data_IF_925138240348
#
_entry.id   IF_925138240348
#
_cell.length_a   1.000
_cell.length_b   1.000
_cell.length_c   1.000
_cell.angle_alpha   90.00
_cell.angle_beta   90.00
_cell.angle_gamma   90.00
#
_symmetry.space_group_name_H-M   'P 1'
#
loop_
_entity.id
_entity.type
_entity.pdbx_description
1 polymer ?
#
# COMPACT_ATOMS: atom_id res chain seq x y z
N UNK A 1 13.37 0.61 25.66
CA UNK A 1 12.42 0.89 24.69
C UNK A 1 12.53 1.30 23.63
N UNK A 2 12.03 0.24 22.30
CA UNK A 2 11.95 0.80 21.17
C UNK A 2 10.75 1.53 20.64
N UNK A 3 11.15 2.24 19.61
CA UNK A 3 9.93 2.82 18.62
C UNK A 3 9.89 2.49 17.52
N UNK A 4 8.61 2.34 17.00
CA UNK A 4 8.74 1.98 16.07
C UNK A 4 7.85 3.05 15.13
N UNK A 5 8.07 3.68 14.13
CA UNK A 5 7.33 4.47 12.97
C UNK A 5 6.42 3.95 12.09
N UNK A 6 5.12 3.60 11.96
CA UNK A 6 4.51 3.39 10.91
C UNK A 6 3.82 2.36 11.76
N UNK A 7 2.17 1.84 11.13
CA UNK A 7 1.51 0.83 12.02
C UNK A 7 0.76 -0.26 10.59
N UNK A 8 1.61 0.11 9.40
CA UNK A 8 1.45 -0.98 8.71
C UNK A 8 2.08 -2.52 8.97
N UNK A 9 1.80 -3.26 7.70
CA UNK A 9 2.38 -4.44 7.82
C UNK A 9 3.76 -4.62 8.85
N UNK A 10 4.40 -3.79 8.38
CA UNK A 10 6.29 -3.63 8.49
C UNK A 10 5.96 -3.42 9.81
N UNK A 11 5.73 -2.39 10.28
CA UNK A 11 5.64 -1.82 11.78
C UNK A 11 4.98 -2.68 13.02
N UNK A 12 3.81 -3.22 12.50
CA UNK A 12 3.09 -4.43 13.63
C UNK A 12 3.97 -5.73 13.20
N UNK A 13 4.21 -6.26 12.15
CA UNK A 13 5.27 -7.25 12.53
C UNK A 13 6.21 -7.12 13.32
N UNK A 14 7.37 -5.69 13.18
CA UNK A 14 8.26 -5.39 14.12
C UNK A 14 7.64 -5.68 15.52
N UNK A 15 6.61 -4.78 15.92
CA UNK A 15 5.95 -4.63 17.19
C UNK A 15 5.40 -5.64 17.72
N UNK A 16 5.62 -7.02 17.34
CA UNK A 16 4.54 -8.52 17.63
C UNK A 16 6.26 -9.37 18.25
N UNK A 17 7.45 -8.64 17.45
CA UNK A 17 8.84 -9.48 17.90
C UNK A 17 9.33 -8.74 18.61
N UNK A 18 9.34 -7.13 19.01
CA UNK A 18 10.50 -6.38 19.47
C UNK A 18 9.64 -6.55 21.09
N UNK A 19 10.24 -6.89 21.88
CA UNK A 19 10.00 -6.48 23.38
C UNK A 19 9.92 -4.64 23.60
N UNK A 20 9.51 -4.84 24.81
CA UNK A 20 9.49 -2.83 25.04
C UNK A 20 9.13 -2.02 24.57
N UNK A 21 8.51 -2.22 23.24
CA UNK A 21 8.04 -1.13 22.08
C UNK A 21 7.36 -0.45 22.05
N UNK A 22 7.21 0.78 21.54
CA UNK A 22 5.83 1.12 21.09
C UNK A 22 5.63 2.00 19.70
N UNK A 23 4.73 1.67 19.09
CA UNK A 23 4.24 1.79 17.46
C UNK A 23 3.97 3.34 17.45
N UNK A 24 3.87 3.83 16.84
CA UNK A 24 3.29 5.30 16.33
C UNK A 24 2.71 5.37 14.89
N UNK A 25 1.78 5.43 14.83
CA UNK A 25 1.11 5.54 13.53
C UNK A 25 0.53 6.98 13.65
N UNK A 26 0.37 7.66 12.46
CA UNK A 26 0.11 9.00 12.08
C UNK A 26 -1.47 8.89 11.31
N UNK A 27 -2.02 7.54 11.16
CA UNK A 27 -3.47 7.91 10.85
C UNK A 27 -4.36 6.62 11.45
N UNK A 28 -5.62 6.95 11.95
CA UNK A 28 -6.63 6.47 12.44
C UNK A 28 -6.76 4.89 12.10
N UNK A 29 -5.96 4.16 11.42
CA UNK A 29 -6.38 2.91 10.67
C UNK A 29 -4.77 2.21 10.50
N UNK A 30 -5.09 0.84 10.87
CA UNK A 30 -3.97 0.17 11.35
C UNK A 30 -3.73 -0.54 10.19
N UNK A 31 -2.39 -1.44 9.50
CA UNK A 31 -2.57 -1.88 8.02
C UNK A 31 -2.11 -0.94 7.23
N UNK A 32 -1.98 0.08 6.99
CA UNK A 32 -1.70 0.44 6.13
C UNK A 32 -2.39 0.69 4.78
N UNK A 33 -1.91 0.53 3.40
CA UNK A 33 -2.43 0.26 1.92
C UNK A 33 -2.88 -1.12 2.50
N UNK A 34 -2.97 -2.16 3.13
CA UNK A 34 -3.36 -3.81 3.47
C UNK A 34 -4.71 -3.25 4.74
N UNK A 35 -4.90 -2.13 5.10
CA UNK A 35 -5.57 -1.88 6.05
C UNK A 35 -7.75 -2.04 5.42
N UNK A 36 -8.49 -2.44 6.55
CA UNK A 36 -9.58 -2.78 5.77
C UNK A 36 -10.47 -1.09 6.17
N UNK A 37 -11.72 -1.10 5.13
CA UNK A 37 -13.29 -0.31 5.28
C UNK A 37 -14.24 -1.26 4.99
N UNK A 38 -14.90 -1.27 5.99
CA UNK A 38 -16.28 -1.49 5.75
C UNK A 38 -17.38 -0.74 4.74
N UNK A 39 -17.93 -1.64 3.79
CA UNK A 39 -18.46 -0.59 2.97
C UNK A 39 -19.50 -2.00 2.39
N UNK A 40 -20.82 -0.94 2.65
CA UNK A 40 -22.11 -2.21 2.94
C UNK A 40 -22.24 -3.05 3.61
N UNK A 41 -21.42 -3.46 4.80
CA UNK A 41 -21.77 -3.98 5.84
C UNK A 41 -20.44 -5.12 5.52
N UNK A 42 -20.00 -4.91 4.45
CA UNK A 42 -18.66 -5.69 4.17
C UNK A 42 -17.31 -5.44 4.12
N UNK A 43 -16.49 -5.93 5.15
CA UNK A 43 -14.98 -5.81 5.19
C UNK A 43 -14.30 -5.98 3.62
N UNK A 44 -13.72 -4.99 3.49
CA UNK A 44 -13.26 -4.60 1.93
C UNK A 44 -11.52 -4.30 2.39
N UNK A 45 -10.53 -4.81 1.70
CA UNK A 45 -9.34 -4.36 1.96
C UNK A 45 -9.66 -3.59 0.98
N UNK A 46 -8.56 -2.09 1.64
CA UNK A 46 -8.02 -1.13 0.82
C UNK A 46 -6.93 -1.36 -0.75
N UNK A 47 -6.40 -2.48 -0.69
CA UNK A 47 -5.96 -2.57 -1.83
C UNK A 47 -5.80 -4.49 -1.55
N UNK A 48 -6.28 -5.06 -2.35
CA UNK A 48 -6.39 -6.39 -2.43
C UNK A 48 -4.82 -7.06 -2.15
N UNK A 49 -4.58 -7.84 -1.13
CA UNK A 49 -3.79 -8.29 -0.82
C UNK A 49 -3.53 -9.52 -1.97
N UNK A 50 -2.86 -8.97 -3.05
CA UNK A 50 -2.65 -10.36 -4.12
C UNK A 50 -0.78 -10.54 -4.19
N UNK A 51 -0.32 -12.30 -4.56
CA UNK A 51 0.88 -12.48 -5.38
C UNK A 51 0.89 -13.19 -5.83
N UNK A 52 2.44 -13.05 -6.55
CA UNK A 52 2.71 -14.14 -7.83
C UNK A 52 2.89 -15.03 -7.36
N UNK A 53 2.98 -15.29 -6.25
CA UNK A 53 3.32 -16.77 -5.36
C UNK A 53 2.79 -16.66 -3.85
N UNK A 54 3.21 -18.17 -3.13
CA UNK A 54 2.32 -18.31 -2.12
C UNK A 54 3.48 -17.79 -1.07
N UNK A 55 3.30 -17.05 0.27
CA UNK A 55 4.18 -16.95 1.32
C UNK A 55 4.28 -17.07 2.15
N UNK A 56 5.47 -18.24 2.47
CA UNK A 56 5.84 -19.07 3.09
C UNK A 56 6.22 -18.69 4.43
N UNK A 57 6.72 -17.08 4.79
CA UNK A 57 7.57 -16.95 4.89
C UNK A 57 7.28 -16.63 7.12
N UNK A 58 5.97 -16.31 6.74
CA UNK A 58 5.24 -16.09 8.04
C UNK A 58 3.75 -17.24 8.52
N UNK A 59 3.97 -17.66 9.41
CA UNK A 59 2.64 -18.79 10.01
C UNK A 59 1.79 -18.04 10.07
N UNK A 60 0.50 -18.72 9.22
CA UNK A 60 -0.90 -18.05 9.53
C UNK A 60 -1.15 -17.46 8.38
N UNK A 61 -0.67 -17.01 7.13
CA UNK A 61 -1.07 -16.53 5.95
C UNK A 61 -1.47 -17.71 5.55
N UNK A 62 -3.17 -17.62 4.87
CA UNK A 62 -3.75 -18.70 4.28
C UNK A 62 -4.12 -18.06 2.43
N UNK A 63 -3.69 -18.86 1.77
CA UNK A 63 -3.47 -18.29 0.20
C UNK A 63 -4.93 -19.22 -0.40
N UNK A 64 -5.73 -18.09 -1.40
CA UNK A 64 -6.44 -18.96 -2.18
C UNK A 64 -5.74 -18.35 -3.44
N UNK A 65 -5.80 -19.46 -4.80
CA UNK A 65 -5.59 -19.26 -5.77
C UNK A 65 -6.32 -18.24 -6.23
N UNK A 66 -6.48 -17.20 -7.27
CA UNK A 66 -7.24 -16.29 -8.36
C UNK A 66 -6.79 -16.51 -9.77
N UNK A 67 -7.73 -16.84 -10.66
CA UNK A 67 -7.54 -16.72 -11.92
C UNK A 67 -8.01 -15.51 -12.60
N UNK A 68 -6.91 -14.55 -12.78
CA UNK A 68 -7.17 -13.38 -13.35
C UNK A 68 -6.76 -13.37 -14.51
N UNK A 69 -8.02 -13.02 -15.80
CA UNK A 69 -7.67 -12.90 -16.84
C UNK A 69 -7.41 -10.84 -17.39
N UNK A 70 -6.22 -10.67 -18.00
CA UNK A 70 -6.06 -9.74 -18.05
C UNK A 70 -6.34 -8.56 -19.97
N UNK A 71 -6.93 -7.79 -19.54
CA UNK A 71 -7.38 -6.75 -20.83
C UNK A 71 -6.13 -5.73 -21.03
N UNK A 72 -5.29 -5.47 -21.91
CA UNK A 72 -4.17 -4.91 -21.51
C UNK A 72 -4.50 -3.75 -23.30
N UNK A 73 -4.35 -2.58 -23.02
CA UNK A 73 -3.88 -1.28 -23.88
C UNK A 73 -2.91 -0.51 -23.83
N UNK A 74 -2.14 -0.77 -24.94
CA UNK A 74 -0.93 0.42 -25.13
C UNK A 74 0.10 -0.18 -23.93
N UNK A 75 0.05 -1.79 -23.35
CA UNK A 75 0.91 -1.47 -22.18
C UNK A 75 2.78 -1.36 -22.08
N UNK A 76 2.74 -1.62 -22.99
CA UNK A 76 4.23 -1.07 -23.61
C UNK A 76 4.25 0.84 -23.13
N UNK A 77 3.75 1.18 -23.13
CA UNK A 77 3.92 2.70 -22.90
C UNK A 77 2.70 2.96 -21.09
N UNK A 78 3.16 2.17 -20.40
CA UNK A 78 2.85 2.06 -18.94
C UNK A 78 3.48 2.78 -18.38
N UNK A 79 5.14 1.97 -18.71
CA UNK A 79 6.32 2.47 -17.73
C UNK A 79 6.24 4.31 -17.84
N UNK A 80 6.26 4.43 -18.88
CA UNK A 80 6.21 6.12 -19.16
C UNK A 80 5.44 7.17 -19.09
N UNK A 81 3.99 6.16 -19.11
CA UNK A 81 3.04 7.17 -18.02
C UNK A 81 2.80 7.15 -16.57
N UNK A 82 3.67 5.97 -16.19
CA UNK A 82 3.38 6.48 -14.89
C UNK A 82 5.22 6.86 -14.52
N UNK A 83 5.65 7.31 -15.36
CA UNK A 83 7.39 7.77 -15.18
C UNK A 83 7.77 7.11 -14.70
N UNK A 84 8.32 5.69 -14.50
CA UNK A 84 9.16 5.09 -13.83
C UNK A 84 10.33 4.59 -14.46
N UNK A 85 11.09 3.62 -14.36
CA UNK A 85 11.78 2.98 -14.84
C UNK A 85 11.84 1.54 -15.03
N UNK A 86 10.57 1.23 -14.27
CA UNK A 86 10.29 0.14 -14.02
C UNK A 86 8.96 -0.45 -12.75
N UNK A 87 8.22 -1.38 -13.44
CA UNK A 87 6.89 -1.73 -12.83
C UNK A 87 7.31 -2.53 -11.49
N UNK A 88 6.32 -2.33 -10.23
CA UNK A 88 6.85 -2.63 -9.35
C UNK A 88 6.21 -4.22 -9.31
N UNK A 89 6.57 -5.26 -8.51
CA UNK A 89 6.17 -6.40 -9.17
C UNK A 89 4.58 -6.55 -8.50
N UNK A 90 3.47 -6.12 -7.83
CA UNK A 90 2.43 -5.98 -7.65
C UNK A 90 1.23 -5.04 -8.59
N UNK A 91 2.39 -4.53 -9.62
CA UNK A 91 1.70 -3.80 -10.66
C UNK A 91 1.73 -4.56 -12.02
N UNK A 92 2.32 -5.58 -12.60
CA UNK A 92 2.47 -7.02 -13.35
C UNK A 92 1.65 -7.96 -13.04
N UNK A 93 0.70 -8.17 -13.72
CA UNK A 93 -0.16 -9.49 -13.72
C UNK A 93 -0.09 -10.68 -14.62
N UNK A 94 1.29 -10.24 -15.68
CA UNK A 94 1.77 -11.67 -16.72
C UNK A 94 1.46 -12.81 -15.79
N UNK A 95 0.87 -13.61 -16.01
CA UNK A 95 0.83 -15.11 -15.97
C UNK A 95 -0.56 -15.44 -15.33
N UNK A 96 -1.42 -15.21 -15.16
CA UNK A 96 -3.13 -15.08 -14.95
C UNK A 96 -2.99 -16.18 -13.60
N UNK A 97 -2.32 -16.35 -12.61
CA UNK A 97 -2.31 -17.69 -11.82
C UNK A 97 -1.79 -16.23 -10.39
N UNK A 98 -2.32 -15.82 -9.75
CA UNK A 98 -2.14 -15.03 -8.35
C UNK A 98 -2.59 -15.62 -7.47
N UNK A 99 -2.11 -15.19 -5.97
CA UNK A 99 -2.62 -15.91 -4.74
C UNK A 99 -3.17 -14.71 -4.34
N UNK A 100 -4.14 -14.66 -3.55
CA UNK A 100 -4.87 -13.94 -2.65
C UNK A 100 -4.82 -14.41 -1.23
N UNK A 101 -4.68 -13.27 -0.38
CA UNK A 101 -3.99 -13.60 1.13
C UNK A 101 -5.36 -13.47 1.72
N UNK A 102 -6.20 -14.87 1.95
CA UNK A 102 -7.66 -14.62 2.15
C UNK A 102 -7.74 -14.07 3.53
N UNK A 103 -6.92 -14.18 4.74
CA UNK A 103 -7.04 -14.03 6.09
C UNK A 103 -6.54 -12.99 6.01
N UNK A 104 -5.84 -11.87 5.51
CA UNK A 104 -4.97 -10.55 5.90
C UNK A 104 -5.57 -9.82 7.07
N UNK A 105 -7.12 -8.87 6.66
CA UNK A 105 -7.79 -9.04 8.33
C UNK A 105 -7.44 -9.67 9.55
N UNK A 106 -7.38 -10.88 9.80
CA UNK A 106 -7.42 -11.42 10.62
C UNK A 106 -5.95 -11.39 11.23
N UNK A 107 -4.76 -11.61 10.79
CA UNK A 107 -3.59 -11.45 10.67
C UNK A 107 -3.02 -9.61 11.16
N UNK A 108 -3.53 -9.04 10.82
CA UNK A 108 -3.36 -7.61 11.10
C UNK A 108 -4.04 -7.32 12.09
N UNK A 109 -5.16 -7.87 12.97
CA UNK A 109 -5.97 -7.90 14.01
C UNK A 109 -5.02 -8.57 14.76
N UNK A 110 -4.81 -10.04 15.00
CA UNK A 110 -3.85 -10.37 15.43
C UNK A 110 -2.42 -9.91 15.93
N UNK A 111 -1.66 -9.26 15.03
CA UNK A 111 -0.28 -8.64 14.97
C UNK A 111 -0.53 -6.86 15.66
N UNK A 112 -1.74 -6.65 15.63
CA UNK A 112 -2.32 -5.07 15.86
C UNK A 112 -2.49 -5.62 17.83
N UNK A 113 -3.44 -6.34 18.26
CA UNK A 113 -3.32 -6.61 19.37
C UNK A 113 -2.42 -6.70 20.37
N UNK A 114 -0.70 -6.97 19.70
CA UNK A 114 0.31 -7.37 20.47
C UNK A 114 0.99 -5.87 20.42
N UNK A 115 0.75 -4.94 20.00
CA UNK A 115 1.34 -3.82 19.42
C UNK A 115 0.37 -2.62 20.74
N UNK A 116 1.47 -2.39 21.30
CA UNK A 116 1.29 -0.71 21.82
C UNK A 116 1.33 0.23 20.98
N UNK A 117 0.36 0.33 20.46
CA UNK A 117 0.15 1.79 19.65
C UNK A 117 -0.30 3.06 20.60
N UNK A 118 0.34 4.07 19.58
CA UNK A 118 0.61 5.70 20.02
C UNK A 118 -0.27 6.52 18.65
N UNK A 119 -1.14 6.45 18.70
CA UNK A 119 -2.05 7.59 17.31
C UNK A 119 -1.39 8.78 17.45
N UNK A 120 -0.85 9.66 16.52
CA UNK A 120 0.16 11.03 16.66
C UNK A 120 0.50 11.18 15.08
N UNK A 121 -0.83 12.59 14.47
CA UNK A 121 -0.61 12.66 12.97
C UNK A 121 0.30 13.45 12.66
N UNK A 122 1.55 13.64 13.21
CA UNK A 122 3.39 14.67 13.41
C UNK A 122 3.95 13.90 14.46
N UNK A 123 5.23 13.50 14.16
CA UNK A 123 6.34 13.34 15.24
C UNK A 123 7.02 14.51 14.42
N UNK A 124 8.11 15.00 15.43
CA UNK A 124 9.44 15.52 15.27
C UNK A 124 10.55 14.93 15.58
N UNK A 125 11.39 14.87 14.72
CA UNK A 125 13.19 13.90 14.71
C UNK A 125 13.73 14.92 15.64
N UNK A 126 14.23 15.35 16.37
CA UNK A 126 15.21 16.05 17.26
C UNK A 126 16.85 15.76 16.91
N UNK A 127 17.27 14.23 16.35
CA UNK A 127 18.37 13.98 16.65
C UNK A 127 18.50 12.90 18.27
N UNK A 128 19.43 11.84 18.20
CA UNK A 128 19.76 11.38 19.59
C UNK A 128 18.20 10.31 19.83
N UNK A 129 17.88 10.04 19.23
CA UNK A 129 16.67 9.03 18.89
C UNK A 129 15.76 9.57 19.70
N UNK A 130 15.37 11.06 19.90
CA UNK A 130 14.46 11.87 20.72
C UNK A 130 13.44 12.34 19.72
N UNK A 131 11.80 12.21 19.68
CA UNK A 131 11.12 12.36 18.88
C UNK A 131 9.67 12.90 19.71
N UNK A 132 9.21 14.39 19.12
CA UNK A 132 8.32 14.86 19.91
C UNK A 132 6.87 14.35 19.14
N UNK A 133 6.30 14.01 19.71
CA UNK A 133 4.81 13.75 19.13
C UNK A 133 3.86 15.12 18.87
N UNK A 134 2.91 14.79 18.21
CA UNK A 134 1.88 16.32 18.01
C UNK A 134 1.22 16.95 19.36
N UNK A 135 1.41 15.81 20.42
CA UNK A 135 0.90 16.85 21.71
C UNK A 135 1.99 17.10 22.57
N UNK A 136 2.77 17.24 22.30
CA UNK A 136 3.72 17.80 23.09
C UNK A 136 4.75 16.50 24.15
N UNK A 137 4.41 15.11 24.20
CA UNK A 137 5.26 14.01 24.64
C UNK A 137 6.28 13.99 23.81
N UNK A 138 7.08 13.61 24.86
CA UNK A 138 8.58 13.55 24.63
C UNK A 138 8.55 11.83 24.38
N UNK A 139 9.14 11.07 23.30
CA UNK A 139 9.75 9.44 22.89
C UNK A 139 11.32 9.44 23.35
N UNK A 140 11.62 9.14 24.50
CA UNK A 140 13.35 8.94 23.71
C UNK A 140 13.35 7.29 23.99
N UNK A 141 14.09 7.06 22.83
CA UNK A 141 13.82 5.32 22.63
C UNK A 141 15.54 4.79 21.93
N UNK A 142 15.67 3.69 22.61
CA UNK A 142 16.93 2.90 22.83
C UNK A 142 17.39 2.60 21.52
N UNK A 143 16.29 2.35 20.28
CA UNK A 143 16.08 1.79 18.81
C UNK A 143 15.17 2.47 18.11
N UNK A 144 15.23 2.66 16.62
CA UNK A 144 13.96 3.59 16.53
C UNK A 144 14.32 2.31 15.17
N UNK A 145 12.88 1.88 14.40
CA UNK A 145 12.37 1.20 13.49
C UNK A 145 11.53 2.29 12.59
N UNK A 146 12.07 2.50 11.44
CA UNK A 146 12.08 3.67 10.43
C UNK A 146 11.04 2.80 9.70
N UNK A 147 9.71 2.43 9.86
CA UNK A 147 8.89 1.64 8.41
C UNK A 147 8.08 3.01 7.75
N UNK A 148 7.84 4.14 7.83
CA UNK A 148 7.47 5.36 7.15
C UNK A 148 8.56 5.98 6.48
N UNK A 149 7.93 7.23 5.16
CA UNK A 149 8.90 7.63 4.40
C UNK A 149 10.32 8.37 5.65
N UNK A 150 11.36 8.20 4.82
CA UNK A 150 12.67 8.29 5.54
C UNK A 150 12.98 10.33 5.61
N UNK A 151 12.00 10.69 4.84
CA UNK A 151 11.98 12.47 4.43
C UNK A 151 10.72 13.26 5.73
N UNK A 152 10.26 12.18 6.59
CA UNK A 152 9.42 12.50 7.46
C UNK A 152 10.55 12.89 8.79
N UNK A 153 11.53 12.25 8.79
CA UNK A 153 13.02 12.45 9.62
C UNK A 153 13.37 13.42 9.36
N UNK A 154 13.31 14.19 8.36
CA UNK A 154 14.19 15.60 7.48
C UNK A 154 15.24 15.12 6.48
N UNK A 155 15.39 13.75 6.09
CA UNK A 155 15.95 12.80 4.95
C UNK A 155 15.23 13.46 3.68
N UNK A 156 16.29 13.60 2.69
CA UNK A 156 15.95 13.86 1.34
C UNK A 156 15.20 12.98 0.84
N UNK A 157 13.72 13.46 0.07
CA UNK A 157 12.64 12.62 -0.28
C UNK A 157 13.41 12.36 -1.52
N UNK A 158 13.41 10.51 -2.03
CA UNK A 158 13.91 9.94 -3.17
C UNK A 158 12.33 10.42 -4.01
N UNK A 159 12.49 10.21 -5.26
CA UNK A 159 11.09 10.13 -6.43
C UNK A 159 10.33 9.08 -5.84
N UNK A 160 8.93 9.76 -5.89
CA UNK A 160 7.79 8.65 -6.19
C UNK A 160 6.81 9.36 -6.89
N UNK A 161 5.79 8.36 -7.28
CA UNK A 161 4.55 8.39 -7.69
C UNK A 161 3.56 8.50 -6.87
N UNK A 162 2.41 8.95 -6.84
CA UNK A 162 1.06 9.04 -6.08
C UNK A 162 -0.29 8.05 -6.80
N UNK A 163 -0.56 7.11 -6.30
CA UNK A 163 -1.96 7.17 -6.57
C UNK A 163 -2.94 7.73 -6.10
N UNK A 164 -4.06 7.95 -7.19
CA UNK A 164 -5.17 8.15 -6.52
C UNK A 164 -5.97 6.62 -6.44
N UNK A 165 -6.51 5.75 -5.61
CA UNK A 165 -7.18 5.00 -5.71
C UNK A 165 -8.54 4.81 -5.25
N UNK A 166 -9.52 4.58 -6.36
CA UNK A 166 -11.01 4.54 -5.97
C UNK A 166 -11.46 2.79 -5.90
N UNK A 167 -12.04 2.77 -4.91
CA UNK A 167 -12.64 1.65 -4.64
C UNK A 167 -14.30 1.82 -4.50
N UNK A 168 -15.00 1.15 -5.79
CA UNK A 168 -16.50 0.69 -5.73
C UNK A 168 -16.68 -0.59 -5.75
N UNK A 169 -17.90 -0.86 -4.87
CA UNK A 169 -19.22 -2.00 -5.34
C UNK A 169 -20.00 -1.96 -6.45
N UNK A 170 -20.26 -2.78 -7.33
CA UNK A 170 -21.15 -3.08 -8.33
C UNK A 170 -22.33 -3.96 -8.28
N UNK A 171 -23.30 -4.20 -8.93
CA UNK A 171 -23.62 -5.69 -9.07
C UNK A 171 -22.92 -6.62 -9.64
N UNK A 172 -23.53 -7.68 -9.22
CA UNK A 172 -22.50 -8.94 -10.08
C UNK A 172 -22.86 -8.95 -11.71
N UNK A 173 -22.11 -8.92 -12.30
CA UNK A 173 -21.66 -9.05 -13.63
C UNK A 173 -20.85 -9.85 -14.14
N UNK A 174 -21.38 -11.10 -14.82
CA UNK A 174 -20.48 -11.69 -15.97
C UNK A 174 -19.59 -10.72 -16.87
N UNK A 175 -18.33 -11.09 -16.51
CA UNK A 175 -17.03 -10.54 -17.71
C UNK A 175 -15.96 -10.88 -18.19
N UNK A 176 -15.48 -10.90 -18.98
CA UNK A 176 -14.55 -11.59 -19.60
C UNK A 176 -12.72 -11.54 -19.00
N UNK A 177 -12.96 -10.06 -18.51
CA UNK A 177 -11.40 -9.61 -18.03
C UNK A 177 -11.72 -9.24 -16.49
N UNK A 178 -10.77 -9.80 -15.43
CA UNK A 178 -11.21 -9.22 -14.01
C UNK A 178 -9.81 -8.08 -13.69
N UNK A 179 -9.14 -8.23 -14.52
CA UNK A 179 -8.16 -6.97 -14.79
C UNK A 179 -7.43 -6.19 -16.07
N UNK A 180 -8.03 -4.67 -15.77
CA UNK A 180 -7.61 -3.80 -17.51
C UNK A 180 -6.05 -3.30 -16.70
N UNK A 181 -5.37 -2.98 -17.92
CA UNK A 181 -4.06 -1.82 -17.78
C UNK A 181 -4.14 -1.45 -19.61
N UNK A 182 -4.09 -0.10 -18.56
CA UNK A 182 -4.37 0.87 -19.50
C UNK A 182 -2.90 2.03 -19.74
N UNK A 183 -1.88 2.07 -20.50
CA UNK A 183 -1.00 2.43 -20.68
C UNK A 183 -0.88 3.74 -21.41
N UNK A 184 -2.17 3.95 -22.29
CA UNK A 184 -2.54 4.99 -23.38
C UNK A 184 -2.66 6.83 -21.78
N UNK A 185 -1.31 7.73 -22.60
CA UNK A 185 -1.39 8.72 -21.87
C UNK A 185 -2.65 9.30 -22.02
N UNK A 186 -3.70 9.21 -23.10
CA UNK A 186 -4.82 9.98 -23.28
C UNK A 186 -5.53 9.55 -22.01
N UNK A 187 -5.63 8.15 -21.15
CA UNK A 187 -5.95 7.75 -20.00
C UNK A 187 -5.55 8.41 -18.93
N UNK A 188 -6.15 8.40 -17.87
CA UNK A 188 -5.99 8.78 -16.55
C UNK A 188 -5.36 7.34 -15.82
N UNK A 189 -6.22 6.69 -15.44
CA UNK A 189 -6.37 5.54 -14.86
C UNK A 189 -5.43 4.22 -15.66
N UNK A 190 -4.37 3.86 -14.55
CA UNK A 190 -3.57 2.95 -15.35
C UNK A 190 -4.12 1.79 -14.87
N UNK A 191 -4.54 0.83 -13.98
CA UNK A 191 -5.33 -0.17 -13.83
C UNK A 191 -6.39 -0.12 -13.08
N UNK A 192 -7.41 -0.89 -13.48
CA UNK A 192 -8.45 -1.37 -12.81
C UNK A 192 -8.65 -2.78 -12.20
N UNK A 193 -9.15 -3.28 -11.22
CA UNK A 193 -9.04 -5.01 -10.92
C UNK A 193 -10.45 -4.74 -10.52
N UNK A 194 -10.90 -6.05 -10.72
CA UNK A 194 -12.52 -6.02 -10.33
C UNK A 194 -12.33 -7.56 -9.97
N UNK A 195 -12.41 -7.28 -8.62
CA UNK A 195 -12.15 -8.77 -7.25
C UNK A 195 -14.21 -8.99 -6.96
N UNK A 196 -14.08 -10.06 -7.85
CA UNK A 196 -15.01 -10.76 -8.11
C UNK A 196 -15.36 -11.70 -6.62
N UNK A 197 -13.97 -12.42 -6.65
CA UNK A 197 -13.71 -13.18 -5.78
C UNK A 197 -14.13 -12.82 -3.95
N UNK A 198 -13.91 -11.60 -3.99
CA UNK A 198 -13.97 -11.16 -2.82
C UNK A 198 -15.57 -10.93 -1.92
N UNK A 199 -16.64 -11.23 -2.85
CA UNK A 199 -17.94 -10.68 -1.95
C UNK A 199 -18.75 -11.68 -3.49
N UNK A 200 -19.63 -12.68 -3.03
CA UNK A 200 -20.70 -13.53 -3.55
C UNK A 200 -22.22 -12.38 -4.04
N UNK A 201 -21.93 -11.47 -3.43
CA UNK A 201 -23.18 -10.59 -3.87
C UNK A 201 -22.98 -9.03 -4.29
N UNK A 202 -21.57 -9.13 -4.75
CA UNK A 202 -21.31 -7.47 -5.65
C UNK A 202 -19.52 -7.46 -5.96
N UNK A 203 -19.23 -6.75 -7.38
CA UNK A 203 -18.07 -6.74 -7.15
C UNK A 203 -17.53 -5.73 -6.55
N UNK A 204 -16.02 -6.08 -6.65
CA UNK A 204 -15.19 -4.66 -5.81
C UNK A 204 -14.29 -4.25 -6.79
N UNK A 205 -14.16 -3.02 -7.47
CA UNK A 205 -13.33 -2.52 -8.14
C UNK A 205 -12.25 -1.69 -7.68
N UNK A 206 -11.45 -1.96 -7.73
CA UNK A 206 -9.84 -1.09 -7.41
C UNK A 206 -9.28 -0.65 -8.80
N UNK A 207 -9.56 1.29 -8.67
CA UNK A 207 -9.03 1.88 -10.32
C UNK A 207 -7.72 2.53 -9.27
N UNK A 208 -6.70 2.11 -10.27
CA UNK A 208 -5.71 3.10 -9.65
C UNK A 208 -4.81 4.22 -11.24
N UNK A 209 -5.12 5.28 -10.30
CA UNK A 209 -4.58 6.82 -10.96
C UNK A 209 -3.56 7.36 -10.44
N UNK A 210 -2.65 7.05 -11.66
CA UNK A 210 -1.39 8.11 -11.05
C UNK A 210 -0.99 9.41 -11.20
N UNK A 211 -0.86 9.98 -10.42
CA UNK A 211 -0.16 11.76 -10.55
C UNK A 211 1.14 11.85 -9.77
N UNK A 212 1.63 12.75 -10.19
CA UNK A 212 3.21 13.66 -9.65
C UNK A 212 2.57 14.59 -8.94
N UNK A 213 1.94 15.56 -9.03
CA UNK A 213 2.05 16.50 -8.77
C UNK A 213 0.25 17.06 -8.17
N UNK A 214 -0.04 17.09 -9.48
CA UNK A 214 -1.84 17.35 -9.52
C UNK A 214 -2.78 16.26 -9.34
N UNK A 215 -3.31 16.06 -8.04
CA UNK A 215 -4.61 15.07 -8.43
C UNK A 215 -5.37 15.17 -9.06
N UNK A 216 -5.95 14.21 -10.04
CA UNK A 216 -6.77 13.89 -11.14
C UNK A 216 -8.64 14.10 -9.84
N UNK A 217 -9.21 14.64 -10.84
CA UNK A 217 -10.63 14.43 -10.16
C UNK A 217 -11.38 13.43 -11.00
N UNK A 218 -12.38 13.39 -9.23
CA UNK A 218 -13.34 11.95 -10.01
C UNK A 218 -13.97 11.76 -11.24
N UNK A 219 -14.92 13.36 -11.49
CA UNK A 219 -15.13 13.62 -12.71
C UNK A 219 -14.25 12.95 -14.07
N UNK A 220 -13.14 13.21 -14.06
CA UNK A 220 -12.25 12.76 -15.30
C UNK A 220 -11.97 11.61 -15.06
N UNK A 221 -11.46 11.01 -14.04
CA UNK A 221 -11.41 9.17 -13.79
C UNK A 221 -12.28 8.54 -14.37
N UNK A 222 -13.86 9.44 -13.83
CA UNK A 222 -14.83 8.48 -14.54
C UNK A 222 -15.39 8.52 -15.84
N UNK A 223 -15.34 9.91 -16.61
CA UNK A 223 -15.20 10.08 -17.91
C UNK A 223 -14.34 9.50 -18.58
N UNK A 224 -13.45 8.84 -18.26
CA UNK A 224 -12.65 8.02 -19.13
C UNK A 224 -12.95 6.18 -19.03
N UNK A 225 -13.20 5.61 -17.74
CA UNK A 225 -13.96 4.89 -17.64
C UNK A 225 -14.80 4.49 -18.07
N UNK A 226 -16.06 5.49 -18.51
CA UNK A 226 -17.09 5.61 -19.18
C UNK A 226 -16.88 5.34 -20.55
N UNK A 227 -15.60 6.21 -21.18
CA UNK A 227 -15.51 6.28 -22.24
C UNK A 227 -14.85 4.63 -23.22
N UNK A 228 -14.51 4.13 -22.07
CA UNK A 228 -13.67 2.72 -22.38
C UNK A 228 -14.58 1.57 -21.94
N UNK A 229 -15.71 1.73 -21.47
CA UNK A 229 -17.17 1.04 -21.49
C UNK A 229 -16.13 -0.28 -20.31
N UNK A 230 -15.44 0.36 -19.02
CA UNK A 230 -15.48 -0.17 -17.92
C UNK A 230 -16.44 0.19 -16.95
N UNK A 231 -16.97 1.10 -16.79
CA UNK A 231 -17.93 0.93 -15.43
C UNK A 231 -18.99 2.03 -16.07
N UNK A 232 -20.32 1.70 -16.32
CA UNK A 232 -21.54 2.69 -16.07
C UNK A 232 -21.87 3.51 -14.35
N UNK A 233 -22.40 4.76 -14.87
CA UNK A 233 -22.68 5.32 -13.13
C UNK A 233 -23.97 4.09 -12.63
N UNK A 234 -24.51 4.27 -13.30
CA UNK A 234 -25.87 3.16 -12.50
C UNK A 234 -25.51 2.09 -12.31
N UNK A 235 -24.31 1.15 -12.37
CA UNK A 235 -23.69 0.00 -12.02
C UNK A 235 -22.98 0.29 -10.30
N UNK A 236 -22.42 1.71 -10.07
CA UNK A 236 -22.01 2.07 -8.61
C UNK A 236 -23.09 1.98 -7.44
N UNK A 237 -23.03 1.13 -6.55
CA UNK A 237 -23.61 1.09 -5.10
C UNK A 237 -23.09 1.75 -4.09
N UNK A 238 -21.69 1.79 -4.27
CA UNK A 238 -20.58 2.76 -3.45
C UNK A 238 -19.22 2.99 -3.83
N UNK A 239 -18.84 4.06 -3.27
CA UNK A 239 -17.91 4.89 -3.43
C UNK A 239 -17.10 5.10 -2.56
N UNK A 240 -16.03 4.99 -2.67
CA UNK A 240 -14.56 5.55 -1.81
C UNK A 240 -13.72 5.85 -2.21
N UNK A 241 -12.69 6.99 -2.32
CA UNK A 241 -11.73 6.88 -2.82
C UNK A 241 -10.54 7.85 -2.15
N UNK A 242 -9.31 7.48 -2.25
CA UNK A 242 -7.96 8.07 -0.89
C UNK A 242 -6.60 8.14 -2.05
N UNK A 243 -5.86 9.09 -1.32
CA UNK A 243 -4.60 9.30 -2.27
C UNK A 243 -3.83 8.65 -1.18
N UNK A 244 -2.76 7.78 -2.54
CA UNK A 244 -1.32 7.27 -1.56
C UNK A 244 -0.06 7.88 -2.22
N UNK A 245 0.44 9.06 -1.37
CA UNK A 245 1.13 9.84 -2.17
C UNK A 245 2.67 9.37 -2.22
N UNK A 246 2.78 8.42 -1.86
CA UNK A 246 4.13 7.51 -2.11
C UNK A 246 3.81 6.49 -2.23
N UNK A 247 2.67 5.69 -3.61
CA UNK A 247 2.49 4.48 -4.26
C UNK A 247 3.36 4.10 -4.83
N UNK A 248 4.26 4.92 -6.03
CA UNK A 248 5.63 3.67 -6.53
C UNK A 248 6.99 4.42 -6.08
N UNK A 249 7.50 3.80 -5.44
CA UNK A 249 9.09 4.24 -4.95
C UNK A 249 9.77 4.25 -5.97
N UNK A 250 11.10 5.24 -6.66
CA UNK A 250 11.80 5.10 -7.74
C UNK A 250 13.23 5.48 -6.48
N UNK A 251 13.50 4.23 -6.66
CA UNK A 251 15.39 4.22 -5.84
C UNK A 251 16.08 5.12 -6.49
N UNK A 252 16.36 6.71 -5.91
CA UNK A 252 17.15 7.70 -5.44
C UNK A 252 18.44 6.94 -4.46
N UNK A 253 19.52 6.41 -6.26
CA UNK A 253 20.49 6.50 -5.39
C UNK A 253 21.02 6.25 -3.90
N UNK A 254 21.18 4.39 -3.38
CA UNK A 254 21.61 4.02 -2.28
C UNK A 254 22.29 5.26 -1.67
N UNK A 255 23.41 5.89 -1.75
CA UNK A 255 24.01 6.62 -0.70
C UNK A 255 23.82 7.82 -0.18
N UNK A 256 22.48 8.22 -0.19
CA UNK A 256 21.81 9.46 0.10
C UNK A 256 21.65 9.25 1.82
N UNK A 257 21.62 8.02 2.44
CA UNK A 257 21.27 7.87 3.71
C UNK A 257 22.12 7.36 4.91
N UNK A 258 23.74 8.03 4.15
CA UNK A 258 24.90 7.87 5.07
C UNK A 258 25.50 8.91 5.70
N UNK A 259 24.51 9.35 6.31
CA UNK A 259 24.80 10.42 7.49
C UNK A 259 25.27 10.16 9.04
N UNK A 260 26.07 10.26 9.44
CA UNK A 260 26.58 8.96 10.67
C UNK A 260 25.61 9.45 11.76
N UNK A 261 24.80 10.23 11.89
CA UNK A 261 24.00 11.10 12.82
C UNK A 261 22.68 10.08 12.92
N UNK A 262 22.23 9.06 11.61
CA UNK A 262 21.42 8.04 11.66
C UNK A 262 22.28 6.50 11.82
N UNK A 263 23.16 6.42 12.23
CA UNK A 263 23.81 4.67 12.15
C UNK A 263 22.79 3.97 12.76
N UNK A 264 22.08 4.89 14.11
CA UNK A 264 21.13 4.12 14.80
C UNK A 264 19.52 4.19 14.73
N UNK A 265 19.21 4.22 13.37
CA UNK A 265 18.30 4.26 13.00
C UNK A 265 17.82 2.82 11.75
N UNK A 266 17.35 2.14 12.30
CA UNK A 266 16.93 0.60 11.56
C UNK A 266 15.60 1.10 10.13
N UNK A 267 16.13 1.67 9.27
CA UNK A 267 15.19 1.65 8.67
C UNK A 267 14.60 0.37 7.75
N UNK A 268 13.22 -0.16 7.86
CA UNK A 268 12.74 -1.31 7.70
C UNK A 268 11.75 -1.13 6.44
N UNK A 269 11.00 -2.43 5.56
CA UNK A 269 10.00 -2.25 4.72
C UNK A 269 10.08 -1.43 3.61
N UNK A 270 8.73 -1.49 2.88
CA UNK A 270 8.79 -0.48 1.74
C UNK A 270 9.23 1.20 1.56
N UNK A 271 8.78 1.52 2.51
CA UNK A 271 8.48 3.00 2.78
C UNK A 271 9.89 3.28 3.43
N UNK A 272 10.48 2.52 4.32
CA UNK A 272 11.52 2.85 5.40
C UNK A 272 12.84 2.76 4.66
N UNK A 273 13.35 1.82 3.92
CA UNK A 273 14.01 1.28 2.48
C UNK A 273 13.70 1.81 1.28
N UNK A 274 12.49 3.03 1.40
CA UNK A 274 12.38 3.49 -0.04
C UNK A 274 12.46 2.47 -1.56
N UNK A 275 11.88 1.33 -1.12
CA UNK A 275 11.67 0.33 -2.13
C UNK A 275 10.35 -0.42 -2.64
N UNK A 276 9.95 -0.50 -3.77
CA UNK A 276 8.78 -1.21 -4.26
C UNK A 276 8.48 -2.81 -3.74
N UNK A 277 8.93 -3.08 -2.65
CA UNK A 277 8.75 -4.37 -1.67
C UNK A 277 7.07 -4.89 -2.21
N UNK A 278 6.86 -5.98 -2.45
CA UNK A 278 5.33 -6.97 -2.27
C UNK A 278 5.52 -7.22 -0.99
N UNK A 279 4.26 -7.81 -0.81
CA UNK A 279 3.89 -8.50 1.12
C UNK A 279 5.00 -9.20 1.21
N UNK A 280 5.11 -10.61 0.59
CA UNK A 280 6.46 -11.43 1.14
C UNK A 280 8.03 -10.89 1.40
N UNK A 281 8.33 -9.77 0.43
CA UNK A 281 9.37 -9.09 0.37
C UNK A 281 9.48 -8.30 1.49
N UNK A 282 8.25 -7.83 1.87
CA UNK A 282 8.05 -6.91 2.87
C UNK A 282 8.28 -7.47 4.57
N UNK A 283 7.60 -8.92 4.70
CA UNK A 283 7.97 -10.15 5.91
C UNK A 283 9.08 -10.19 5.79
N UNK A 284 10.00 -10.53 4.89
CA UNK A 284 10.99 -10.93 4.29
C UNK A 284 12.55 -9.77 5.15
N UNK A 285 11.96 -9.00 4.82
CA UNK A 285 12.87 -7.45 5.60
C UNK A 285 12.58 -7.23 6.35
N UNK A 286 11.43 -7.64 7.07
CA UNK A 286 11.28 -7.48 9.08
C UNK A 286 11.75 -8.42 9.60
N UNK A 287 11.75 -9.78 8.86
CA UNK A 287 12.37 -10.82 9.60
C UNK A 287 14.55 -10.18 10.03
N UNK A 288 14.95 -9.87 8.77
CA UNK A 288 16.24 -9.45 8.85
C UNK A 288 16.43 -7.72 9.11
N UNK A 289 15.35 -7.42 9.65
CA UNK A 289 15.36 -5.93 10.90
C UNK A 289 15.17 -6.47 12.03
#
# INVERSE_FOLDING_TARGET
>A
MNLILGGGLAGLLLASKLEDSILVEAQNKIGGILAYEEIEGYDIPLYPPLLKSECNLFQGLEHRQVSLSVSSRKEDYLTEKLGVSGLPDWLTFKGSKVYFIQNMKQVLEQLYKKAKVRLSTTFNFKGDKTFILNNGQVIRASEVYVTVPPYLLGLKKGRSIGFVEAILTTNKTKRDSNVIIDGDKGVLYSHVIIADWLSDFFDVYYILVPFIAQIPSWDRIYGDLKRRGVLKKEEIRSFRYRVIRDAVLEDSNKEDFSDSSLEKLHFCGRLGKWKNLNICETIDDVLHC
#
